data_IF_732258590141
#
_entry.id   IF_732258590141
#
_cell.length_a   1.000
_cell.length_b   1.000
_cell.length_c   1.000
_cell.angle_alpha   90.00
_cell.angle_beta   90.00
_cell.angle_gamma   90.00
#
_symmetry.space_group_name_H-M   'P 1'
#
loop_
_entity.id
_entity.type
_entity.pdbx_description
1 polymer ?
#
# COMPACT_ATOMS: atom_id res chain seq x y z
N UNK A 1 7.85 23.33 60.07
CA UNK A 1 8.89 22.70 59.73
C UNK A 1 8.94 21.83 58.43
N UNK A 2 9.07 22.64 56.88
CA UNK A 2 10.16 23.00 56.54
C UNK A 2 11.20 22.28 56.47
N UNK A 3 11.53 21.78 55.39
CA UNK A 3 12.92 21.96 54.76
C UNK A 3 12.57 21.23 53.61
N UNK A 4 12.97 22.27 52.31
CA UNK A 4 13.58 21.69 50.96
C UNK A 4 14.77 22.19 51.05
N UNK A 5 15.73 21.58 50.04
CA UNK A 5 16.64 22.44 49.36
C UNK A 5 16.46 22.06 47.86
N UNK A 6 15.96 23.12 47.55
CA UNK A 6 16.35 23.40 45.97
C UNK A 6 17.67 23.31 45.56
N UNK A 7 17.75 22.37 44.39
CA UNK A 7 18.78 22.46 43.41
C UNK A 7 18.10 22.21 41.80
N UNK A 8 17.78 22.80 40.91
CA UNK A 8 17.65 22.34 39.61
C UNK A 8 19.18 22.52 39.36
N UNK A 9 19.14 21.85 37.44
CA UNK A 9 19.46 22.81 37.20
C UNK A 9 18.71 21.74 35.94
N UNK A 10 17.84 22.23 35.54
CA UNK A 10 17.05 22.31 33.89
C UNK A 10 18.23 21.64 32.89
N UNK A 11 18.00 21.19 31.76
CA UNK A 11 18.47 21.11 30.87
C UNK A 11 18.81 22.32 30.14
N UNK A 12 18.58 23.54 30.55
CA UNK A 12 18.72 24.74 29.42
C UNK A 12 18.80 23.73 28.12
N UNK A 13 18.54 24.83 27.21
CA UNK A 13 18.22 24.37 25.89
C UNK A 13 19.61 25.17 25.56
N UNK A 14 20.69 24.39 25.35
CA UNK A 14 21.90 24.76 24.70
C UNK A 14 21.52 25.22 23.37
N UNK A 15 22.14 26.20 22.71
CA UNK A 15 22.27 26.39 21.35
C UNK A 15 22.64 25.62 20.50
N UNK A 16 21.65 24.82 19.87
CA UNK A 16 22.20 23.79 18.84
C UNK A 16 23.09 23.99 17.90
N UNK A 17 24.29 23.72 18.38
CA UNK A 17 25.52 24.16 17.76
C UNK A 17 25.20 23.20 16.52
N UNK A 18 25.35 24.43 14.95
CA UNK A 18 24.35 23.64 14.19
C UNK A 18 25.42 22.66 13.46
N UNK A 19 26.74 22.09 14.35
CA UNK A 19 27.48 21.15 13.24
C UNK A 19 27.85 20.09 14.64
N UNK A 20 26.93 20.23 15.75
CA UNK A 20 27.08 18.91 16.83
C UNK A 20 26.63 17.78 16.40
N UNK A 21 27.31 16.77 16.51
CA UNK A 21 27.26 14.76 16.26
C UNK A 21 25.41 14.56 16.04
N UNK A 22 25.00 15.08 16.88
CA UNK A 22 23.46 14.47 17.35
C UNK A 22 22.84 15.62 16.22
N UNK A 23 22.88 16.66 15.81
CA UNK A 23 21.99 17.69 15.46
C UNK A 23 22.70 16.55 13.73
N UNK A 24 23.68 16.47 13.53
CA UNK A 24 23.52 15.37 12.65
C UNK A 24 23.07 14.06 11.93
N UNK A 25 22.80 13.16 13.14
CA UNK A 25 21.75 12.30 13.55
C UNK A 25 20.31 12.33 13.45
N UNK A 26 19.81 13.56 14.34
CA UNK A 26 18.74 14.12 13.64
C UNK A 26 18.00 14.02 12.98
N UNK A 27 19.06 15.29 11.85
CA UNK A 27 18.97 15.07 10.48
C UNK A 27 18.57 14.14 9.60
N UNK A 28 19.89 13.35 9.73
CA UNK A 28 19.88 12.19 9.09
C UNK A 28 18.62 10.97 9.08
N UNK A 29 17.97 10.75 10.60
CA UNK A 29 16.87 10.12 10.49
C UNK A 29 15.51 10.52 10.10
N UNK A 30 15.83 12.14 10.09
CA UNK A 30 14.42 13.10 9.34
C UNK A 30 14.42 12.69 7.98
N UNK A 31 15.73 12.76 7.30
CA UNK A 31 15.87 12.69 5.85
C UNK A 31 15.49 10.73 5.50
N UNK A 32 16.09 10.07 6.64
CA UNK A 32 15.47 8.34 6.33
C UNK A 32 13.96 8.56 6.44
N UNK A 33 13.33 9.08 7.30
CA UNK A 33 12.18 8.87 7.55
C UNK A 33 10.82 9.60 6.20
N UNK A 34 11.96 11.17 5.90
CA UNK A 34 11.12 11.41 4.57
C UNK A 34 11.24 10.26 3.22
N UNK A 35 12.12 9.74 2.98
CA UNK A 35 12.88 8.72 1.98
C UNK A 35 11.83 7.14 2.07
N UNK A 36 11.75 7.07 3.48
CA UNK A 36 10.54 6.18 3.37
C UNK A 36 9.02 6.70 3.30
N UNK A 37 9.10 7.70 3.21
CA UNK A 37 7.67 7.87 3.16
C UNK A 37 7.63 8.40 1.56
N UNK A 38 8.78 8.39 1.36
CA UNK A 38 8.78 8.59 -0.60
C UNK A 38 8.87 7.69 -1.51
N UNK A 39 8.62 6.60 -0.91
CA UNK A 39 9.20 5.39 -1.52
C UNK A 39 7.49 4.20 -1.88
N UNK A 40 7.02 4.55 -2.65
CA UNK A 40 5.90 3.69 -3.46
C UNK A 40 6.61 2.60 -4.14
N UNK A 41 7.06 1.26 -3.28
CA UNK A 41 7.15 0.21 -4.41
C UNK A 41 5.77 0.19 -5.14
N UNK A 42 5.42 0.69 -6.31
CA UNK A 42 4.75 -0.07 -7.40
C UNK A 42 3.15 -0.02 -7.05
N UNK A 43 2.42 1.11 -7.00
CA UNK A 43 0.76 0.89 -7.29
C UNK A 43 0.43 2.06 -5.88
N UNK A 44 -0.18 3.28 -6.10
CA UNK A 44 -0.04 4.68 -5.62
C UNK A 44 -1.35 3.87 -3.79
N UNK A 45 -0.90 4.34 -2.80
CA UNK A 45 -2.03 4.42 -1.85
C UNK A 45 -1.69 3.44 -0.93
N UNK A 46 -1.96 4.01 0.17
CA UNK A 46 -2.39 2.77 1.31
C UNK A 46 -3.36 1.82 1.30
N UNK A 47 -3.39 0.64 1.43
CA UNK A 47 -4.05 -0.56 1.06
C UNK A 47 -5.17 -0.27 1.20
N UNK A 48 -6.16 0.14 0.22
CA UNK A 48 -7.33 -0.20 0.58
C UNK A 48 -8.22 -1.28 0.20
N UNK A 49 -8.86 -1.46 1.61
CA UNK A 49 -9.44 -2.81 2.07
C UNK A 49 -10.53 -2.35 2.23
N UNK A 50 -11.69 -3.01 0.62
CA UNK A 50 -12.95 -2.84 1.15
C UNK A 50 -13.71 -4.34 1.82
N UNK A 51 -14.59 -3.49 2.60
CA UNK A 51 -15.83 -4.79 3.08
C UNK A 51 -16.73 -5.63 2.32
N UNK A 52 -16.17 -6.87 2.37
CA UNK A 52 -17.59 -7.84 1.86
C UNK A 52 -18.37 -7.56 2.26
N UNK A 53 -19.36 -6.63 2.06
CA UNK A 53 -20.81 -6.55 2.33
C UNK A 53 -21.48 -7.24 1.70
N UNK A 54 -22.11 -8.56 2.15
CA UNK A 54 -23.12 -9.11 1.26
C UNK A 54 -24.19 -8.18 1.16
N UNK A 55 -24.71 -7.39 -0.08
CA UNK A 55 -26.37 -6.82 0.45
C UNK A 55 -27.05 -7.60 0.24
N UNK A 56 -28.26 -7.79 1.74
CA UNK A 56 -29.05 -8.12 1.65
C UNK A 56 -30.20 -7.25 0.86
N UNK A 57 -29.66 -5.97 0.26
CA UNK A 57 -30.49 -4.68 0.05
C UNK A 57 -30.53 -5.07 -1.96
N UNK A 58 -31.55 -4.83 -1.97
CA UNK A 58 -31.93 -5.02 -3.98
C UNK A 58 -30.97 -3.58 -4.43
N UNK A 59 -30.08 -4.36 -5.12
CA UNK A 59 -28.96 -3.69 -6.15
C UNK A 59 -30.02 -2.35 -6.86
N UNK A 60 -31.27 -2.88 -7.05
CA UNK A 60 -32.05 -2.45 -8.40
C UNK A 60 -32.36 -0.76 -7.26
N UNK A 61 -31.95 -0.40 -6.04
CA UNK A 61 -32.68 0.58 -5.37
C UNK A 61 -31.51 1.49 -4.96
N UNK A 62 -30.09 1.07 -5.20
CA UNK A 62 -29.23 1.70 -4.58
C UNK A 62 -29.23 2.89 -5.91
N UNK A 63 -28.60 4.49 -5.41
CA UNK A 63 -28.16 5.16 -6.43
C UNK A 63 -27.01 4.81 -6.92
N UNK A 64 -26.66 5.27 -8.27
CA UNK A 64 -25.98 5.18 -9.60
C UNK A 64 -24.48 5.79 -8.83
N UNK A 65 -23.20 5.11 -9.09
CA UNK A 65 -21.97 5.49 -8.72
C UNK A 65 -21.88 7.05 -9.22
N UNK A 66 -21.04 8.19 -8.36
CA UNK A 66 -21.16 9.39 -8.64
C UNK A 66 -19.87 9.39 -9.29
N UNK A 67 -18.91 10.53 -10.07
CA UNK A 67 -17.55 10.73 -10.32
C UNK A 67 -16.45 10.58 -8.98
N UNK A 68 -17.34 11.17 -8.03
CA UNK A 68 -16.65 11.29 -6.80
C UNK A 68 -16.28 9.68 -6.11
N UNK A 69 -16.98 8.56 -6.03
CA UNK A 69 -16.90 7.68 -5.43
C UNK A 69 -15.93 6.72 -6.10
N UNK A 70 -15.19 7.03 -7.16
CA UNK A 70 -14.48 6.98 -8.03
C UNK A 70 -12.90 7.32 -7.89
N UNK A 71 -13.05 8.48 -7.14
CA UNK A 71 -11.87 9.20 -6.82
C UNK A 71 -11.47 8.38 -4.94
N UNK A 72 -12.75 8.18 -4.46
CA UNK A 72 -12.07 7.21 -3.29
C UNK A 72 -11.67 6.13 -3.53
N UNK A 73 -12.09 5.05 -4.89
CA UNK A 73 -11.05 3.62 -5.04
C UNK A 73 -11.35 4.41 -6.32
N UNK A 74 -9.99 4.41 -6.75
CA UNK A 74 -9.64 4.04 -7.88
C UNK A 74 -9.50 2.77 -8.60
N UNK A 75 -10.46 2.74 -10.30
CA UNK A 75 -10.34 1.64 -10.66
C UNK A 75 -9.53 0.65 -11.04
N UNK A 76 -7.79 0.87 -11.10
CA UNK A 76 -6.97 0.28 -11.01
C UNK A 76 -6.47 -0.66 -9.96
N UNK A 77 -7.13 0.18 -8.63
CA UNK A 77 -6.66 -0.27 -7.64
C UNK A 77 -7.65 -1.55 -6.76
N UNK A 78 -9.48 -1.25 -7.12
CA UNK A 78 -10.41 -1.78 -6.92
C UNK A 78 -10.62 -3.69 -6.90
N UNK A 79 -9.96 -3.93 -8.10
CA UNK A 79 -9.48 -5.25 -7.72
C UNK A 79 -8.82 -5.77 -6.65
N UNK A 80 -7.35 -5.33 -6.61
CA UNK A 80 -6.51 -5.43 -5.50
C UNK A 80 -7.08 -5.47 -3.98
N UNK A 81 -8.02 -4.22 -4.07
CA UNK A 81 -8.57 -3.82 -2.32
C UNK A 81 -9.48 -5.04 -2.10
N UNK A 82 -10.28 -5.74 -3.28
CA UNK A 82 -11.16 -6.83 -3.20
C UNK A 82 -10.53 -7.94 -2.37
N UNK A 83 -9.50 -8.36 -3.13
CA UNK A 83 -8.87 -9.62 -2.44
C UNK A 83 -7.88 -8.90 -1.35
N UNK A 84 -7.65 -8.03 -0.83
CA UNK A 84 -7.19 -7.81 0.09
C UNK A 84 -8.63 -7.78 1.04
N UNK A 85 -9.43 -7.41 0.82
CA UNK A 85 -10.76 -7.59 1.85
C UNK A 85 -10.84 -9.11 2.21
N UNK A 86 -10.77 -10.24 0.81
CA UNK A 86 -10.82 -11.46 1.20
C UNK A 86 -9.97 -12.13 2.02
N UNK A 87 -8.80 -11.33 2.50
CA UNK A 87 -7.79 -11.57 2.75
C UNK A 87 -6.31 -12.53 1.87
N UNK A 88 -6.58 -12.27 0.64
CA UNK A 88 -5.57 -12.19 -0.09
C UNK A 88 -4.13 -11.11 -0.15
N UNK A 89 -3.50 -11.54 0.20
CA UNK A 89 -2.01 -10.78 0.18
C UNK A 89 -1.06 -10.93 -0.61
N UNK A 90 -0.20 -9.97 -1.38
CA UNK A 90 0.33 -9.94 -2.49
C UNK A 90 1.78 -10.98 -1.96
N UNK A 91 2.07 -11.73 -3.04
CA UNK A 91 3.07 -13.07 -2.67
C UNK A 91 2.23 -14.50 -2.25
N UNK A 92 1.27 -14.29 -1.98
CA UNK A 92 0.00 -15.59 -1.62
C UNK A 92 -0.29 -16.02 -2.68
N UNK A 93 0.05 -17.13 -2.76
CA UNK A 93 -0.93 -18.07 -3.70
C UNK A 93 -2.27 -18.42 -4.06
N UNK A 94 -3.14 -18.69 -4.88
CA UNK A 94 -4.50 -18.76 -4.16
C UNK A 94 -4.95 -20.11 -4.17
N UNK A 95 -5.65 -20.68 -2.92
CA UNK A 95 -6.32 -21.97 -3.46
C UNK A 95 -5.89 -22.51 -1.95
N UNK A 96 -7.00 -23.27 -1.04
CA UNK A 96 -7.19 -23.88 -0.05
C UNK A 96 -5.84 -24.44 0.37
N UNK A 97 -5.76 -26.04 -0.06
CA UNK A 97 -5.11 -26.74 0.09
C UNK A 97 -3.23 -26.83 -0.77
N UNK A 98 -3.54 -26.25 -1.86
CA UNK A 98 -1.78 -25.94 -2.06
C UNK A 98 -2.02 -24.39 -2.67
N UNK A 99 -1.37 -23.39 -2.12
CA UNK A 99 -1.13 -22.28 -2.29
C UNK A 99 -0.31 -21.70 -3.28
N UNK A 100 -0.40 -21.50 -4.97
CA UNK A 100 0.62 -21.40 -5.99
C UNK A 100 0.18 -19.89 -6.39
N UNK A 101 1.60 -19.40 -6.05
CA UNK A 101 1.88 -17.93 -7.14
C UNK A 101 2.16 -18.50 -8.88
N UNK A 102 0.63 -18.60 -9.47
CA UNK A 102 0.89 -18.78 -11.09
C UNK A 102 0.87 -17.79 -11.57
N UNK A 103 2.11 -17.80 -12.67
CA UNK A 103 2.27 -16.31 -13.46
C UNK A 103 0.70 -16.68 -14.55
N UNK A 104 -0.14 -15.37 -14.80
CA UNK A 104 -0.95 -15.46 -16.01
C UNK A 104 -0.34 -16.22 -17.57
N UNK A 105 -1.07 -16.84 -18.24
CA UNK A 105 -0.67 -17.50 -19.02
C UNK A 105 -0.97 -16.41 -20.38
N UNK A 106 -0.14 -16.25 -21.12
CA UNK A 106 0.07 -15.59 -22.05
C UNK A 106 -0.48 -15.92 -23.22
N UNK A 107 -1.31 -15.44 -23.81
CA UNK A 107 -1.97 -15.73 -25.24
C UNK A 107 -1.09 -15.28 -26.15
N UNK A 108 -0.62 -16.34 -27.38
CA UNK A 108 0.35 -15.89 -28.12
C UNK A 108 -1.16 -16.33 -29.72
N UNK A 109 -1.54 -15.06 -29.98
CA UNK A 109 -2.68 -15.15 -31.15
C UNK A 109 -2.01 -16.02 -31.91
N UNK A 110 -2.42 -16.89 -32.63
CA UNK A 110 -1.89 -17.37 -34.14
C UNK A 110 -1.95 -16.86 -35.31
N UNK A 111 -1.77 -16.52 -36.47
CA UNK A 111 -1.91 -16.04 -37.27
C UNK A 111 -2.75 -17.12 -38.51
N UNK A 112 -3.28 -16.15 -38.61
CA UNK A 112 -4.83 -16.95 -39.15
C UNK A 112 -4.54 -17.02 -41.14
N UNK A 113 -4.58 -18.53 -41.42
CA UNK A 113 -4.36 -18.68 -42.58
C UNK A 113 -3.19 -20.05 -42.46
N UNK A 114 -2.66 -20.63 -41.11
CA UNK A 114 -1.76 -21.44 -40.88
C UNK A 114 -2.38 -22.87 -40.92
N UNK A 115 -2.14 -24.28 -41.59
CA UNK A 115 -3.10 -25.23 -41.29
C UNK A 115 -2.42 -25.66 -40.22
N UNK A 116 -3.19 -26.52 -39.28
CA UNK A 116 -2.43 -26.93 -37.75
C UNK A 116 -1.42 -27.53 -38.09
N UNK A 117 0.08 -27.44 -37.05
CA UNK A 117 1.14 -27.64 -37.35
C UNK A 117 2.10 -26.76 -38.04
N UNK A 118 1.62 -25.97 -38.80
CA UNK A 118 2.58 -24.92 -39.47
C UNK A 118 2.78 -24.42 -38.06
N UNK A 119 4.58 -24.00 -38.19
CA UNK A 119 4.98 -22.85 -36.49
C UNK A 119 5.25 -21.58 -38.08
N UNK A 120 4.72 -20.34 -36.89
CA UNK A 120 5.06 -19.11 -38.08
C UNK A 120 6.33 -18.91 -38.28
N UNK A 121 7.17 -19.15 -38.96
CA UNK A 121 8.57 -18.62 -39.48
C UNK A 121 8.84 -17.32 -38.75
#
# INVERSE_FOLDING_TARGET
>A
AEDTPSTDPAPAGAPADPCSVEAQVVQELLQEARQSQEQPQGGSGPPISLPLQLPDKDVATEPLPTPQDYEAVPVGQFGLAMLWGMGWRQGQGIGRTFPRVVQPLEHRPRPGGLGLGAEGA
#
